data_IF_618252419007
#
_entry.id   IF_618252419007
#
_cell.length_a   1.000
_cell.length_b   1.000
_cell.length_c   1.000
_cell.angle_alpha   90.00
_cell.angle_beta   90.00
_cell.angle_gamma   90.00
#
_symmetry.space_group_name_H-M   'P 1'
#
loop_
_entity.id
_entity.type
_entity.pdbx_description
1 polymer ?
#
# COMPACT_ATOMS: atom_id res chain seq x y z
N UNK A 1 -13.13 -19.49 -11.80
CA UNK A 1 -13.42 -18.32 -10.16
C UNK A 1 -15.05 -18.10 -11.08
N UNK A 2 -16.31 -17.73 -10.78
CA UNK A 2 -17.25 -17.67 -10.52
C UNK A 2 -17.42 -16.29 -10.54
N UNK A 3 -18.83 -15.88 -10.97
CA UNK A 3 -18.97 -14.15 -10.74
C UNK A 3 -18.93 -13.78 -9.70
N UNK A 4 -19.88 -14.41 -8.79
CA UNK A 4 -19.99 -13.77 -7.35
C UNK A 4 -18.65 -13.57 -6.50
N UNK A 5 -17.46 -14.77 -6.70
CA UNK A 5 -16.26 -14.75 -6.38
C UNK A 5 -15.45 -13.23 -7.04
N UNK A 6 -15.37 -13.39 -8.69
CA UNK A 6 -15.07 -12.38 -9.04
C UNK A 6 -15.51 -10.70 -8.53
N UNK A 7 -16.77 -10.35 -8.21
CA UNK A 7 -17.64 -9.69 -7.30
C UNK A 7 -17.20 -8.92 -6.41
N UNK A 8 -16.80 -10.02 -5.40
CA UNK A 8 -16.54 -9.78 -3.86
C UNK A 8 -14.65 -9.49 -3.99
N UNK A 9 -14.05 -10.36 -4.91
CA UNK A 9 -12.68 -9.88 -5.40
C UNK A 9 -12.60 -8.12 -5.89
N UNK A 10 -13.43 -7.95 -6.61
CA UNK A 10 -13.34 -6.36 -6.94
C UNK A 10 -13.68 -5.91 -6.08
N UNK A 11 -14.52 -5.99 -5.10
CA UNK A 11 -15.25 -4.56 -4.00
C UNK A 11 -14.11 -4.66 -3.05
N UNK A 12 -13.51 -6.39 -2.85
CA UNK A 12 -12.41 -5.71 -1.67
C UNK A 12 -10.81 -4.97 -2.00
N UNK A 13 -10.69 -5.30 -3.37
CA UNK A 13 -9.80 -4.56 -3.62
C UNK A 13 -9.77 -2.81 -4.06
N UNK A 14 -11.18 -2.88 -4.12
CA UNK A 14 -11.99 -1.45 -4.16
C UNK A 14 -11.86 -1.01 -2.80
N UNK A 15 -12.36 -1.39 -1.64
CA UNK A 15 -11.86 -1.16 -0.87
C UNK A 15 -10.36 -0.95 0.28
N UNK A 16 -9.33 -1.93 -0.71
CA UNK A 16 -8.29 -1.24 -0.42
C UNK A 16 -7.13 -0.07 -1.11
N UNK A 17 -7.72 0.18 -2.16
CA UNK A 17 -7.35 1.48 -3.17
C UNK A 17 -7.86 2.65 -2.63
N UNK A 18 -9.30 2.76 -2.22
CA UNK A 18 -9.52 3.88 -1.86
C UNK A 18 -9.97 4.23 0.16
N UNK A 19 -9.50 2.62 0.84
CA UNK A 19 -10.07 3.05 1.93
C UNK A 19 -11.16 2.65 2.06
N UNK A 20 -11.83 2.18 1.82
CA UNK A 20 -13.53 2.12 1.49
C UNK A 20 -13.84 1.43 3.15
N UNK A 21 -14.75 2.30 4.10
CA UNK A 21 -14.91 1.43 4.95
C UNK A 21 -15.88 -0.34 4.85
N UNK A 22 -15.59 -1.46 5.40
CA UNK A 22 -16.83 -2.46 5.16
C UNK A 22 -17.75 -2.50 5.02
N UNK A 23 -18.44 -1.79 6.02
CA UNK A 23 -20.15 -1.27 5.75
C UNK A 23 -20.52 -0.59 4.46
N UNK A 24 -19.47 0.17 3.79
CA UNK A 24 -20.00 0.78 2.61
C UNK A 24 -19.75 -0.42 1.48
N UNK A 25 -18.90 -1.30 1.05
CA UNK A 25 -18.94 -2.58 0.66
C UNK A 25 -19.48 -2.78 0.06
N UNK A 26 -20.63 -3.31 0.59
CA UNK A 26 -22.04 -4.19 0.53
C UNK A 26 -23.15 -3.10 -0.56
N UNK A 27 -22.95 -1.70 -0.31
CA UNK A 27 -23.34 -1.36 -1.89
C UNK A 27 -22.78 -1.43 -3.02
N UNK A 28 -21.54 -1.28 -2.66
CA UNK A 28 -20.68 -1.59 -3.95
C UNK A 28 -20.81 -2.93 -4.50
N UNK A 29 -20.84 -4.16 -4.25
CA UNK A 29 -21.19 -5.21 -4.28
C UNK A 29 -22.63 -5.82 -4.80
N UNK A 30 -23.69 -5.09 -4.51
CA UNK A 30 -24.91 -4.95 -4.94
C UNK A 30 -24.63 -4.08 -6.41
N UNK A 31 -24.28 -3.13 -6.38
CA UNK A 31 -24.28 -2.18 -7.72
C UNK A 31 -23.78 -3.12 -8.77
N UNK A 32 -22.63 -4.07 -8.20
CA UNK A 32 -21.55 -4.66 -9.38
C UNK A 32 -22.20 -5.57 -10.03
N UNK A 33 -22.96 -6.21 -9.27
CA UNK A 33 -23.80 -7.72 -9.52
C UNK A 33 -24.82 -7.59 -10.28
N UNK A 34 -25.16 -6.15 -10.67
CA UNK A 34 -26.39 -6.06 -11.63
C UNK A 34 -25.33 -5.53 -12.89
N UNK A 35 -24.15 -5.61 -12.96
CA UNK A 35 -23.88 -4.83 -14.63
C UNK A 35 -24.17 -6.07 -15.92
N UNK A 36 -23.82 -5.67 -16.61
CA UNK A 36 -24.11 -6.76 -17.81
C UNK A 36 -23.26 -7.55 -17.92
N UNK A 37 -22.76 -8.83 -17.95
CA UNK A 37 -21.38 -8.89 -18.24
C UNK A 37 -19.89 -8.64 -18.87
N UNK A 38 -20.39 -7.98 -20.28
CA UNK A 38 -19.43 -6.95 -20.32
C UNK A 38 -18.65 -6.04 -19.75
N UNK A 39 -19.52 -5.22 -19.09
CA UNK A 39 -19.01 -4.55 -18.42
C UNK A 39 -18.42 -5.16 -16.79
N UNK A 40 -19.35 -5.75 -16.11
CA UNK A 40 -18.69 -6.95 -15.64
C UNK A 40 -17.58 -7.28 -15.65
N UNK A 41 -17.08 -7.98 -17.11
CA UNK A 41 -15.50 -8.51 -17.32
C UNK A 41 -14.90 -7.23 -17.55
N UNK A 42 -15.13 -6.15 -18.05
CA UNK A 42 -14.28 -4.82 -18.59
C UNK A 42 -13.79 -4.41 -16.76
N UNK A 43 -14.81 -4.23 -15.85
CA UNK A 43 -14.64 -3.83 -14.57
C UNK A 43 -13.39 -4.62 -14.06
N UNK A 44 -13.41 -6.22 -13.97
CA UNK A 44 -12.15 -7.15 -13.25
C UNK A 44 -11.37 -6.82 -14.00
N UNK A 45 -11.30 -6.47 -15.79
CA UNK A 45 -9.98 -6.71 -16.12
C UNK A 45 -9.74 -4.93 -15.47
N UNK A 46 -10.07 -3.51 -15.49
CA UNK A 46 -9.45 -2.46 -14.93
C UNK A 46 -9.43 -2.34 -13.78
N UNK A 47 -9.96 -3.36 -13.01
CA UNK A 47 -9.36 -2.96 -11.57
C UNK A 47 -7.96 -4.08 -11.06
N UNK A 48 -8.07 -5.28 -11.97
CA UNK A 48 -6.80 -5.87 -12.03
C UNK A 48 -5.63 -5.31 -12.25
N UNK A 49 -5.34 -5.02 -13.28
CA UNK A 49 -4.35 -3.86 -13.77
C UNK A 49 -4.19 -2.85 -13.05
N UNK A 50 -5.51 -2.07 -12.22
CA UNK A 50 -5.33 -0.70 -11.27
C UNK A 50 -4.39 -1.43 -10.23
N UNK A 51 -5.03 -2.68 -9.57
CA UNK A 51 -4.59 -2.76 -7.98
C UNK A 51 -3.30 -3.58 -8.03
N UNK A 52 -2.61 -4.07 -9.38
CA UNK A 52 -1.35 -4.31 -9.41
C UNK A 52 -0.39 -3.17 -9.47
N UNK A 53 -0.70 -2.17 -9.89
CA UNK A 53 0.35 -1.03 -9.91
C UNK A 53 -0.22 -0.71 -8.59
N UNK A 54 -0.89 -0.48 -8.11
CA UNK A 54 -1.42 0.22 -6.58
C UNK A 54 0.00 -0.35 -5.69
N UNK A 55 -0.34 -1.97 -5.77
CA UNK A 55 0.32 -2.54 -4.56
C UNK A 55 1.85 -2.41 -5.42
N UNK A 56 2.18 -2.41 -6.51
CA UNK A 56 3.63 -2.77 -6.63
C UNK A 56 4.50 -1.03 -6.31
N UNK A 57 3.23 -0.19 -6.48
CA UNK A 57 3.56 1.29 -6.11
C UNK A 57 3.71 1.73 -4.62
N UNK A 58 2.79 0.77 -4.05
CA UNK A 58 2.64 1.04 -2.28
C UNK A 58 4.21 0.03 -1.82
N UNK A 59 4.71 -0.82 -2.06
CA UNK A 59 5.62 -1.88 -2.01
C UNK A 59 6.84 -0.87 -2.14
N UNK A 60 6.34 -0.57 -3.48
CA UNK A 60 7.83 0.59 -3.72
C UNK A 60 8.08 1.31 -2.94
N UNK A 61 7.36 2.97 -2.35
CA UNK A 61 7.50 3.44 -1.75
C UNK A 61 7.69 3.10 -0.09
N UNK A 62 6.90 1.97 -0.02
CA UNK A 62 7.27 1.30 1.73
C UNK A 62 8.91 0.73 1.62
N UNK A 63 9.22 0.13 0.80
CA UNK A 63 10.91 -0.27 0.60
C UNK A 63 11.77 1.19 0.72
N UNK A 64 11.25 2.07 -0.26
CA UNK A 64 12.51 3.29 -0.09
C UNK A 64 11.98 4.21 1.59
N UNK A 65 10.88 4.15 2.23
CA UNK A 65 10.97 4.76 3.10
C UNK A 65 11.68 4.14 4.50
N UNK A 66 11.83 2.31 4.38
CA UNK A 66 12.62 2.18 5.35
C UNK A 66 14.17 1.73 4.52
N UNK A 67 14.56 2.47 3.39
CA UNK A 67 15.87 2.26 3.64
C UNK A 67 16.32 3.85 4.05
N UNK A 68 15.58 4.80 3.86
CA UNK A 68 15.64 5.87 4.31
C UNK A 68 15.66 5.64 6.07
N UNK A 69 14.41 5.52 6.56
CA UNK A 69 14.70 4.79 8.22
C UNK A 69 16.15 4.34 8.38
N UNK A 70 16.48 3.33 7.92
CA UNK A 70 17.70 2.55 8.11
C UNK A 70 19.23 3.52 8.04
N UNK A 71 19.13 4.62 6.84
CA UNK A 71 20.12 5.89 6.67
C UNK A 71 20.01 6.72 7.97
N UNK A 72 18.75 7.26 8.50
CA UNK A 72 18.76 8.13 9.46
C UNK A 72 19.52 7.40 10.90
N UNK A 73 19.04 6.28 11.66
CA UNK A 73 19.68 5.51 12.55
C UNK A 73 21.22 5.19 12.72
N UNK A 74 21.45 5.03 10.84
CA UNK A 74 23.09 5.06 10.99
C UNK A 74 23.50 6.42 11.06
N UNK A 75 23.02 7.49 10.77
CA UNK A 75 23.28 8.71 10.87
C UNK A 75 24.09 9.23 12.12
N UNK A 76 22.54 8.63 12.74
CA UNK A 76 22.01 8.99 14.66
C UNK A 76 23.32 8.27 15.46
N UNK A 77 23.68 6.91 15.32
CA UNK A 77 24.79 6.67 15.53
C UNK A 77 25.74 6.94 15.06
N UNK A 78 26.31 7.46 13.93
CA UNK A 78 27.57 8.29 14.11
C UNK A 78 27.86 9.61 14.52
N UNK A 79 27.10 10.26 14.75
CA UNK A 79 26.88 11.87 15.10
C UNK A 79 26.85 11.34 16.32
N UNK A 80 26.28 10.39 17.69
CA UNK A 80 26.37 9.98 18.49
C UNK A 80 28.31 9.90 18.66
N UNK A 81 28.65 8.73 17.78
CA UNK A 81 29.67 8.46 18.31
C UNK A 81 30.90 9.65 18.12
N UNK A 82 30.99 10.36 17.28
CA UNK A 82 31.35 11.88 17.05
C UNK A 82 31.63 12.64 18.22
N UNK A 83 30.44 12.88 18.59
CA UNK A 83 29.68 13.60 20.22
C UNK A 83 30.82 13.35 21.02
N UNK A 84 31.07 11.96 21.15
CA UNK A 84 31.48 11.26 22.42
C UNK A 84 32.94 11.39 22.39
N UNK A 85 33.75 11.11 20.95
CA UNK A 85 35.08 11.55 20.36
C UNK A 85 35.13 12.85 20.88
N UNK A 86 34.64 14.32 20.64
CA UNK A 86 34.88 15.34 20.68
C UNK A 86 34.68 15.66 22.54
N UNK A 87 34.00 15.14 22.60
CA UNK A 87 33.96 15.11 24.80
C UNK A 87 35.16 14.89 25.11
N UNK A 88 35.68 13.37 24.25
CA UNK A 88 37.20 12.89 25.26
C UNK A 88 38.29 13.86 25.16
N UNK A 89 38.21 14.80 23.90
CA UNK A 89 39.18 15.21 23.33
C UNK A 89 39.20 17.01 23.97
N UNK A 90 37.75 17.15 24.40
CA UNK A 90 38.18 18.51 25.28
C UNK A 90 37.90 18.02 26.81
N UNK A 91 38.91 17.17 26.92
CA UNK A 91 38.25 16.27 28.68
C UNK A 91 40.20 16.37 29.05
N UNK A 92 40.65 16.34 28.17
CA UNK A 92 42.22 16.12 28.32
C UNK A 92 43.11 17.61 27.91
#
# INVERSE_FOLDING_TARGET
MGRIEQAITVVERLGEIFDIESQKRKGIYEEIIEFDDDNFHKLVSDIEIYYDNFTKNHKSAGDKTTINQNKIEELLEKKNFLTEEDSLLNTL
#
